data_IF_501001482908
#
_entry.id   IF_501001482908
#
_cell.length_a   1.000
_cell.length_b   1.000
_cell.length_c   1.000
_cell.angle_alpha   90.00
_cell.angle_beta   90.00
_cell.angle_gamma   90.00
#
_symmetry.space_group_name_H-M   'P 1'
#
loop_
_entity.id
_entity.type
_entity.pdbx_description
1 polymer ?
#
# COMPACT_ATOMS: atom_id res chain seq x y z
N UNK A 1 29.87 27.84 4.59
CA UNK A 1 31.03 29.01 5.29
C UNK A 1 32.35 27.88 5.40
N UNK A 2 33.56 28.64 5.33
CA UNK A 2 35.21 28.14 5.01
C UNK A 2 35.35 28.14 5.98
N UNK A 3 36.80 27.22 6.25
CA UNK A 3 37.25 26.86 7.76
C UNK A 3 37.79 28.59 7.95
N UNK A 4 38.50 29.11 6.89
CA UNK A 4 39.17 30.18 7.35
C UNK A 4 38.27 31.18 8.07
N UNK A 5 36.64 31.49 7.05
CA UNK A 5 35.54 32.50 7.62
C UNK A 5 35.33 32.37 9.50
N UNK A 6 35.37 30.63 9.34
CA UNK A 6 34.71 29.77 10.61
C UNK A 6 36.44 30.96 12.06
N UNK A 7 37.29 30.44 11.54
CA UNK A 7 38.78 30.72 12.60
C UNK A 7 38.25 32.75 12.58
N UNK A 8 38.33 33.25 11.31
CA UNK A 8 38.35 34.72 11.45
C UNK A 8 37.41 35.19 12.20
N UNK A 9 35.94 34.37 12.19
CA UNK A 9 34.73 34.81 13.04
C UNK A 9 34.93 34.65 14.60
N UNK A 10 35.51 33.37 14.60
CA UNK A 10 36.03 32.99 16.40
C UNK A 10 36.96 33.84 17.04
N UNK A 11 38.21 35.05 16.43
CA UNK A 11 39.02 35.46 16.13
C UNK A 11 38.07 36.43 16.67
N UNK A 12 37.44 37.31 16.31
CA UNK A 12 36.39 38.44 16.21
C UNK A 12 35.50 38.25 16.94
N UNK A 13 35.08 37.33 17.85
CA UNK A 13 34.40 37.10 18.86
C UNK A 13 34.97 36.50 19.93
N UNK A 14 36.19 36.72 19.93
CA UNK A 14 37.51 36.06 20.94
C UNK A 14 36.46 34.73 21.39
N UNK A 15 35.89 34.34 20.70
CA UNK A 15 35.64 33.01 20.88
C UNK A 15 36.76 32.11 21.29
N UNK A 16 37.02 31.05 22.04
CA UNK A 16 38.07 30.18 22.05
C UNK A 16 37.41 28.40 21.98
N UNK A 17 38.02 28.22 21.48
CA UNK A 17 37.60 26.32 21.04
C UNK A 17 37.82 25.97 22.97
N UNK A 18 36.65 25.49 23.55
CA UNK A 18 36.97 25.40 25.02
C UNK A 18 37.46 23.49 25.00
N UNK A 19 38.47 24.44 25.50
CA UNK A 19 39.33 22.60 25.58
C UNK A 19 39.20 22.37 26.73
N UNK A 20 37.90 20.88 27.07
CA UNK A 20 37.89 20.59 27.81
C UNK A 20 38.58 19.49 28.19
N UNK A 21 38.90 19.52 29.13
CA UNK A 21 40.41 19.07 30.07
C UNK A 21 39.10 17.74 30.21
N UNK A 22 38.92 16.76 29.59
CA UNK A 22 37.85 15.85 29.75
C UNK A 22 38.29 14.39 30.52
N UNK A 23 38.05 14.26 31.67
CA UNK A 23 38.18 13.11 32.12
C UNK A 23 38.01 11.74 31.92
N UNK A 24 38.97 11.07 30.89
CA UNK A 24 38.51 9.62 30.02
C UNK A 24 37.71 8.88 31.12
N UNK A 25 38.48 8.96 32.48
CA UNK A 25 37.59 7.67 33.16
C UNK A 25 36.57 8.26 33.88
N UNK A 26 36.59 9.62 34.27
CA UNK A 26 34.97 10.38 34.99
C UNK A 26 33.85 9.87 34.05
N UNK A 27 34.12 10.22 32.30
CA UNK A 27 33.76 10.39 31.42
C UNK A 27 32.98 8.61 31.43
N UNK A 28 33.91 7.44 31.28
CA UNK A 28 33.02 6.33 31.44
C UNK A 28 32.80 5.62 32.66
N UNK A 29 32.63 6.34 33.95
CA UNK A 29 32.03 5.92 35.26
C UNK A 29 30.63 6.46 34.93
N UNK A 30 30.58 8.17 34.38
CA UNK A 30 29.05 8.44 33.65
C UNK A 30 28.50 7.79 32.74
N UNK A 31 29.44 7.34 32.04
CA UNK A 31 28.49 6.86 30.77
C UNK A 31 28.16 5.32 31.66
N UNK A 32 28.54 5.01 32.32
CA UNK A 32 28.33 3.46 32.86
C UNK A 32 27.55 3.31 33.59
N UNK A 33 27.06 4.53 34.08
CA UNK A 33 26.32 4.72 35.41
C UNK A 33 24.96 5.28 34.14
N UNK A 34 24.64 5.54 33.10
CA UNK A 34 23.82 5.85 32.18
C UNK A 34 23.33 4.77 31.92
N UNK A 35 24.21 3.72 31.47
CA UNK A 35 24.26 2.46 30.35
C UNK A 35 23.65 1.77 31.35
N UNK A 36 23.97 1.62 33.23
CA UNK A 36 23.20 0.68 33.57
C UNK A 36 21.65 1.19 34.59
N UNK A 37 21.10 2.43 33.83
CA UNK A 37 20.09 2.90 33.91
C UNK A 37 18.67 2.83 33.06
N UNK A 38 18.02 4.51 32.80
CA UNK A 38 17.64 4.52 31.62
C UNK A 38 17.93 4.42 30.34
N UNK A 39 19.23 4.37 30.29
CA UNK A 39 20.18 4.34 29.55
C UNK A 39 19.99 3.09 28.54
N UNK A 40 20.13 2.06 29.37
CA UNK A 40 20.26 0.21 28.47
C UNK A 40 19.94 0.34 27.07
N UNK A 41 19.00 1.34 26.68
CA UNK A 41 18.22 0.71 25.07
C UNK A 41 18.97 1.53 24.47
N UNK A 42 19.56 2.67 24.56
CA UNK A 42 19.81 4.14 23.94
C UNK A 42 21.01 4.21 23.35
N UNK A 43 21.05 4.52 21.77
CA UNK A 43 21.71 4.49 21.18
C UNK A 43 23.08 5.94 21.71
N UNK A 44 24.42 5.67 21.21
CA UNK A 44 25.45 6.37 21.38
C UNK A 44 25.08 8.00 21.56
N UNK A 45 24.23 8.27 20.53
CA UNK A 45 23.75 9.70 20.22
C UNK A 45 22.77 10.40 21.42
N UNK A 46 21.83 9.47 21.79
CA UNK A 46 20.70 9.71 23.19
C UNK A 46 21.67 9.46 24.05
N UNK A 47 22.88 8.95 24.65
CA UNK A 47 24.05 8.98 25.43
C UNK A 47 24.48 10.19 25.47
N UNK A 48 25.17 10.37 24.55
CA UNK A 48 25.75 12.01 23.82
C UNK A 48 24.69 13.42 24.59
N UNK A 49 23.38 13.10 24.34
CA UNK A 49 23.00 14.00 24.75
C UNK A 49 22.66 13.69 26.08
N UNK A 50 22.78 12.93 26.87
CA UNK A 50 21.96 12.68 28.13
C UNK A 50 23.22 13.41 29.28
N UNK A 51 24.23 13.11 28.64
CA UNK A 51 25.55 13.75 29.17
C UNK A 51 25.69 15.24 29.02
N UNK A 52 25.14 15.40 27.84
CA UNK A 52 25.43 16.97 28.23
C UNK A 52 23.98 17.64 28.66
N UNK A 53 22.99 17.15 28.65
CA UNK A 53 21.48 17.67 29.65
C UNK A 53 21.95 17.23 30.85
N UNK A 54 22.17 16.26 31.78
CA UNK A 54 22.30 15.87 32.86
C UNK A 54 23.55 15.87 33.49
N UNK A 55 24.82 15.91 32.80
CA UNK A 55 26.18 16.44 33.90
C UNK A 55 26.69 17.23 33.24
N UNK A 56 26.15 17.99 32.27
CA UNK A 56 26.61 19.35 31.88
C UNK A 56 28.01 18.66 31.50
N UNK A 57 28.68 18.26 30.72
CA UNK A 57 29.77 17.48 30.32
C UNK A 57 29.77 18.16 28.49
N UNK A 58 30.74 18.07 27.81
CA UNK A 58 30.87 18.60 27.01
C UNK A 58 31.98 17.52 26.04
N UNK A 59 31.22 16.40 25.45
CA UNK A 59 32.20 15.55 24.79
C UNK A 59 32.47 15.29 23.46
N UNK A 60 33.57 15.20 23.11
CA UNK A 60 33.03 15.21 21.71
C UNK A 60 32.34 13.22 21.50
N UNK A 61 31.69 13.55 20.33
CA UNK A 61 30.62 12.41 19.90
C UNK A 61 31.31 11.15 19.76
N UNK A 62 32.84 11.36 18.89
CA UNK A 62 33.59 10.38 18.49
C UNK A 62 33.80 9.88 19.51
N UNK A 63 34.91 10.02 20.75
CA UNK A 63 35.26 9.74 21.96
C UNK A 63 34.08 8.91 22.98
N UNK A 64 32.71 9.86 23.05
CA UNK A 64 31.21 8.94 23.55
C UNK A 64 30.87 7.65 22.50
N UNK A 65 31.26 7.76 21.45
CA UNK A 65 30.97 6.41 20.37
C UNK A 65 32.04 5.42 20.86
N UNK A 66 33.48 5.45 20.98
CA UNK A 66 34.21 4.98 21.29
C UNK A 66 33.80 4.15 22.53
N UNK A 67 33.64 4.71 23.62
CA UNK A 67 33.23 4.39 25.03
C UNK A 67 32.22 3.74 25.26
N UNK A 68 31.34 3.87 24.56
CA UNK A 68 29.53 3.47 24.41
C UNK A 68 30.26 1.73 23.57
N UNK A 69 30.77 1.78 22.97
CA UNK A 69 31.49 0.41 22.15
C UNK A 69 32.07 -0.43 22.98
N UNK A 70 33.04 0.20 23.41
CA UNK A 70 33.93 -0.56 24.40
C UNK A 70 33.61 -1.44 26.15
N UNK A 71 32.47 0.03 26.50
CA UNK A 71 31.52 -0.76 27.46
C UNK A 71 30.70 -1.79 27.32
N UNK A 72 29.69 -1.48 26.12
CA UNK A 72 28.79 -2.79 25.51
C UNK A 72 28.89 -2.84 24.28
N UNK A 73 29.84 -3.76 23.99
CA UNK A 73 30.19 -4.15 22.50
C UNK A 73 29.22 -5.22 22.25
N UNK A 74 28.17 -5.87 23.09
CA UNK A 74 27.43 -6.76 22.76
C UNK A 74 26.00 -6.21 21.87
N UNK A 75 25.73 -4.79 22.96
CA UNK A 75 24.72 -3.92 22.33
C UNK A 75 25.19 -3.26 20.89
N UNK A 76 26.69 -2.96 20.98
CA UNK A 76 27.06 -2.26 19.68
C UNK A 76 27.01 -3.46 18.25
N UNK A 77 27.03 -4.42 18.56
CA UNK A 77 27.17 -5.31 17.66
C UNK A 77 25.57 -6.34 17.64
N UNK A 78 24.66 -6.13 18.57
CA UNK A 78 23.10 -6.57 17.98
C UNK A 78 22.55 -4.78 17.31
N UNK A 79 22.85 -3.75 17.57
CA UNK A 79 22.67 -2.64 16.21
C UNK A 79 23.18 -2.75 15.37
N UNK A 80 24.65 -2.94 15.38
CA UNK A 80 25.03 -3.37 13.71
C UNK A 80 24.39 -5.01 13.47
N UNK A 81 23.79 -5.81 14.01
CA UNK A 81 23.26 -6.52 13.18
C UNK A 81 21.80 -6.37 13.12
N UNK A 82 21.30 -5.47 13.13
CA UNK A 82 19.89 -5.23 12.69
C UNK A 82 20.20 -4.80 10.98
N UNK A 83 20.52 -5.82 10.61
CA UNK A 83 20.49 -5.63 8.60
C UNK A 83 19.05 -6.59 8.66
N UNK A 84 17.77 -6.11 8.40
CA UNK A 84 17.13 -7.38 8.11
C UNK A 84 17.67 -8.62 7.07
N UNK A 85 17.42 -9.67 7.79
CA UNK A 85 17.88 -10.47 6.82
C UNK A 85 16.38 -11.04 6.64
N UNK A 86 16.12 -10.73 5.06
CA UNK A 86 15.21 -11.06 4.47
C UNK A 86 15.00 -12.58 4.47
N UNK A 87 13.26 -12.63 4.86
CA UNK A 87 13.12 -14.69 4.79
C UNK A 87 12.74 -14.30 3.54
N UNK A 88 13.51 -15.95 3.07
CA UNK A 88 13.15 -16.32 1.97
C UNK A 88 11.53 -16.68 2.10
N UNK A 89 11.04 -16.42 0.91
CA UNK A 89 9.29 -16.78 0.53
C UNK A 89 9.38 -18.16 -0.04
N UNK A 90 8.71 -19.22 1.06
CA UNK A 90 8.88 -20.45 0.24
C UNK A 90 7.05 -20.60 -0.28
N UNK A 91 6.85 -20.63 -1.54
CA UNK A 91 5.77 -21.52 -1.83
C UNK A 91 6.02 -23.07 -2.69
N UNK A 92 4.69 -23.79 -2.37
CA UNK A 92 4.80 -24.73 -3.33
C UNK A 92 4.09 -24.80 -4.96
N UNK A 93 3.77 -23.59 -5.48
CA UNK A 93 3.24 -23.36 -6.17
C UNK A 93 2.21 -22.36 -6.48
N UNK A 94 1.23 -21.95 -7.41
CA UNK A 94 0.13 -21.23 -7.36
C UNK A 94 -0.54 -21.32 -6.42
N UNK A 95 -1.90 -20.71 -6.14
CA UNK A 95 -2.55 -21.31 -5.43
C UNK A 95 -2.07 -21.14 -4.08
N UNK A 96 -0.92 -21.38 -3.50
CA UNK A 96 -0.70 -21.48 -2.51
C UNK A 96 -1.02 -20.56 -1.40
N UNK A 97 -0.71 -19.81 -1.73
CA UNK A 97 -1.11 -18.12 -1.14
C UNK A 97 -1.58 -17.00 -2.03
N UNK A 98 -2.85 -16.50 -1.94
CA UNK A 98 -2.90 -15.46 -2.55
C UNK A 98 -3.29 -13.78 -1.65
N UNK A 99 -2.03 -13.06 -2.25
CA UNK A 99 -2.16 -12.12 -1.15
C UNK A 99 -3.18 -10.91 -1.68
N UNK A 100 -3.74 -10.52 -1.03
CA UNK A 100 -4.89 -9.19 -0.98
C UNK A 100 -4.91 -8.19 -0.35
N UNK A 101 -4.97 -7.11 -1.14
CA UNK A 101 -5.13 -5.86 -0.30
C UNK A 101 -5.58 -4.57 -1.42
N UNK A 102 -5.96 -3.40 -0.12
CA UNK A 102 -6.57 -2.00 -1.34
C UNK A 102 -5.29 -1.39 -1.29
N UNK A 103 -5.64 -0.69 -2.11
CA UNK A 103 -5.04 0.50 -2.67
C UNK A 103 -5.66 2.05 -2.62
N UNK A 104 -5.20 2.60 -1.82
CA UNK A 104 -5.54 4.16 -1.08
C UNK A 104 -5.24 5.01 -1.94
N UNK A 105 -4.02 5.02 -2.58
CA UNK A 105 -3.47 6.44 -3.09
C UNK A 105 -3.64 7.00 -4.03
N UNK A 106 -4.99 6.94 -4.68
CA UNK A 106 -6.50 7.58 -5.47
C UNK A 106 -7.51 7.60 -5.05
N UNK A 107 -7.89 7.11 -3.39
CA UNK A 107 -8.65 7.09 -2.50
C UNK A 107 -9.34 8.46 -2.86
N UNK A 108 -8.22 9.72 -2.53
CA UNK A 108 -8.61 11.24 -2.48
C UNK A 108 -9.36 11.45 -3.03
N UNK A 109 -9.45 11.26 -4.79
CA UNK A 109 -10.22 11.13 -6.11
C UNK A 109 -11.14 10.38 -5.60
N UNK A 110 -11.74 9.24 -5.07
CA UNK A 110 -13.11 8.93 -5.09
C UNK A 110 -13.17 7.28 -5.60
N UNK A 111 -11.85 7.07 -6.01
CA UNK A 111 -11.12 5.62 -6.92
C UNK A 111 -10.20 4.95 -5.65
N UNK A 112 -10.80 4.14 -4.74
CA UNK A 112 -10.24 3.16 -4.32
C UNK A 112 -10.02 1.62 -5.15
N UNK A 113 -8.55 1.13 -5.25
CA UNK A 113 -8.73 0.34 -5.74
C UNK A 113 -8.55 -1.01 -4.97
N UNK A 114 -8.66 -1.97 -5.48
CA UNK A 114 -8.75 -3.48 -4.42
C UNK A 114 -8.23 -4.63 -5.39
N UNK A 115 -7.07 -5.70 -4.68
CA UNK A 115 -6.88 -5.98 -5.94
C UNK A 115 -5.80 -7.32 -5.20
N UNK A 116 -5.82 -8.44 -5.81
CA UNK A 116 -5.03 -9.91 -5.44
C UNK A 116 -4.01 -10.67 -5.92
N UNK A 117 -2.85 -11.19 -5.48
CA UNK A 117 -1.62 -11.59 -6.37
C UNK A 117 -1.38 -12.84 -5.40
N UNK A 118 -1.23 -13.83 -6.90
CA UNK A 118 -0.33 -14.95 -6.35
C UNK A 118 0.80 -14.56 -5.75
N UNK A 119 1.17 -15.65 -4.72
CA UNK A 119 2.48 -15.43 -4.19
C UNK A 119 3.20 -16.45 -4.71
N UNK A 120 3.49 -17.19 -5.30
CA UNK A 120 4.43 -17.85 -6.55
C UNK A 120 4.32 -17.52 -7.95
N UNK A 121 3.75 -17.19 -8.53
CA UNK A 121 3.34 -16.61 -10.03
C UNK A 121 3.48 -15.63 -10.52
N UNK A 122 3.29 -14.81 -9.07
CA UNK A 122 3.28 -12.84 -9.03
C UNK A 122 1.67 -12.69 -10.64
N UNK A 123 0.87 -13.71 -10.91
CA UNK A 123 -0.08 -13.42 -11.36
C UNK A 123 -1.35 -12.26 -10.92
N UNK A 124 -1.71 -11.07 -11.02
CA UNK A 124 -2.71 -10.73 -10.95
C UNK A 124 -3.76 -11.04 -11.31
N UNK A 125 -5.00 -11.43 -9.64
CA UNK A 125 -5.90 -12.29 -10.08
C UNK A 125 -6.90 -11.10 -10.21
N UNK A 126 -7.34 -10.41 -9.37
CA UNK A 126 -7.69 -8.89 -9.96
C UNK A 126 -7.64 -7.94 -10.05
N UNK A 127 -8.18 -6.74 -10.63
CA UNK A 127 -7.84 -5.19 -10.18
C UNK A 127 -8.71 -4.35 -10.84
N UNK A 128 -9.53 -4.45 -9.74
CA UNK A 128 -11.03 -3.64 -9.05
C UNK A 128 -10.72 -2.01 -8.87
N UNK A 129 -11.75 -1.31 -9.70
CA UNK A 129 -12.27 0.11 -8.37
C UNK A 129 -13.39 -0.71 -7.65
N UNK A 130 -12.86 -0.23 -6.58
CA UNK A 130 -14.01 -0.47 -5.58
C UNK A 130 -15.03 0.96 -4.75
N UNK A 131 -16.69 1.38 -4.99
CA UNK A 131 -16.68 2.16 -4.64
C UNK A 131 -16.52 2.54 -3.04
N UNK A 132 -15.92 1.71 -1.90
CA UNK A 132 -15.79 2.00 -0.63
C UNK A 132 -15.21 0.78 -0.59
N UNK A 133 -13.43 1.00 0.08
CA UNK A 133 -12.62 0.57 0.70
C UNK A 133 -13.12 0.01 2.30
N UNK A 134 -14.10 0.71 2.43
CA UNK A 134 -14.19 0.51 4.01
C UNK A 134 -15.51 -0.41 3.86
N UNK A 135 -16.34 -1.14 3.28
CA UNK A 135 -17.11 -2.19 3.17
C UNK A 135 -16.69 -3.56 2.79
N UNK A 136 -16.79 -4.18 4.15
CA UNK A 136 -15.96 -5.41 3.68
C UNK A 136 -16.62 -6.33 2.38
N UNK A 137 -17.70 -6.15 2.78
CA UNK A 137 -18.75 -6.83 1.15
C UNK A 137 -18.04 -6.50 -0.34
N UNK A 138 -17.15 -5.87 -0.85
CA UNK A 138 -16.46 -5.16 -2.31
C UNK A 138 -15.28 -6.16 -2.38
N UNK A 139 -14.59 -6.40 -0.98
CA UNK A 139 -13.49 -7.09 -1.24
C UNK A 139 -14.21 -8.38 -1.04
N UNK A 140 -15.01 -9.10 -0.49
CA UNK A 140 -15.42 -10.51 -0.16
C UNK A 140 -16.22 -10.88 -1.97
N UNK A 141 -16.78 -10.33 -2.36
CA UNK A 141 -17.36 -10.55 -3.90
C UNK A 141 -16.42 -10.74 -4.81
N UNK A 142 -15.45 -9.65 -5.15
CA UNK A 142 -13.65 -9.93 -6.08
C UNK A 142 -13.67 -11.24 -5.54
N UNK A 143 -13.63 -12.03 -4.61
CA UNK A 143 -12.62 -12.76 -3.76
C UNK A 143 -13.72 -14.38 -4.14
N UNK A 144 -14.80 -14.28 -4.16
CA UNK A 144 -15.90 -15.24 -4.79
C UNK A 144 -16.05 -15.28 -5.90
N UNK A 145 -16.03 -14.04 -6.85
CA UNK A 145 -15.94 -13.93 -8.09
C UNK A 145 -14.17 -14.34 -8.29
N UNK A 146 -12.90 -14.46 -8.71
CA UNK A 146 -12.03 -15.23 -8.61
C UNK A 146 -12.25 -16.23 -8.29
N UNK A 147 -12.58 -16.94 -7.08
CA UNK A 147 -12.77 -18.55 -6.53
C UNK A 147 -14.32 -19.48 -7.36
N UNK A 148 -14.58 -18.41 -8.23
CA UNK A 148 -15.82 -18.90 -9.44
C UNK A 148 -15.33 -18.96 -10.39
N UNK A 149 -14.56 -18.26 -10.74
CA UNK A 149 -13.69 -18.08 -11.96
C UNK A 149 -12.55 -19.06 -12.36
N UNK A 150 -11.43 -19.64 -10.98
CA UNK A 150 -10.87 -21.01 -11.06
C UNK A 150 -11.33 -21.83 -10.33
N UNK A 151 -12.68 -21.68 -10.17
CA UNK A 151 -13.06 -23.34 -9.80
C UNK A 151 -12.66 -23.65 -8.55
N UNK A 152 -12.27 -23.10 -7.75
CA UNK A 152 -11.55 -23.19 -6.08
C UNK A 152 -11.41 -22.31 -5.59
N UNK A 153 -10.50 -22.03 -4.36
CA UNK A 153 -9.79 -21.39 -3.80
C UNK A 153 -8.46 -21.69 -3.53
N UNK A 154 -7.15 -20.54 -2.79
CA UNK A 154 -5.98 -20.85 -2.62
C UNK A 154 -5.94 -21.73 -1.14
N UNK A 155 -4.49 -21.90 -1.08
CA UNK A 155 -4.63 -23.37 0.33
C UNK A 155 -4.36 -22.34 1.65
N UNK A 156 -4.03 -20.78 1.14
CA UNK A 156 -3.82 -19.65 2.01
C UNK A 156 -4.49 -18.36 1.62
N UNK A 157 -5.31 -17.85 1.94
CA UNK A 157 -5.28 -16.34 2.20
C UNK A 157 -4.67 -15.27 2.99
N UNK A 158 -3.98 -14.25 2.29
CA UNK A 158 -2.96 -13.33 3.52
C UNK A 158 -3.30 -12.44 3.19
N UNK A 159 -4.36 -11.23 4.32
CA UNK A 159 -4.66 -9.66 4.15
C UNK A 159 -3.85 -9.22 5.50
N UNK A 160 -3.80 -7.69 5.43
CA UNK A 160 -3.75 -6.67 6.36
C UNK A 160 -4.78 -7.41 7.37
N UNK A 161 -4.51 -6.57 8.58
CA UNK A 161 -5.68 -5.92 9.46
C UNK A 161 -6.59 -5.15 9.59
N UNK A 162 -7.26 -4.72 8.29
CA UNK A 162 -7.65 -3.84 7.61
C UNK A 162 -9.28 -4.93 8.42
N UNK A 163 -10.54 -3.85 8.75
CA UNK A 163 -11.77 -4.84 9.04
C UNK A 163 -12.80 -4.98 7.65
N UNK A 164 -11.79 -4.40 6.75
CA UNK A 164 -12.77 -4.74 5.44
C UNK A 164 -11.93 -6.18 4.56
N UNK A 165 -11.57 -6.87 5.28
CA UNK A 165 -10.87 -8.34 5.21
C UNK A 165 -11.61 -9.32 5.54
N UNK A 166 -12.02 -9.03 6.68
CA UNK A 166 -13.00 -10.32 8.19
C UNK A 166 -14.03 -10.83 7.11
N UNK A 167 -14.84 -10.70 6.34
CA UNK A 167 -15.43 -11.28 5.40
C UNK A 167 -14.62 -12.44 4.48
N UNK A 168 -13.71 -11.85 3.62
CA UNK A 168 -12.71 -12.98 3.31
C UNK A 168 -12.18 -13.83 4.19
N UNK A 169 -11.54 -13.83 4.83
CA UNK A 169 -11.36 -14.36 5.91
C UNK A 169 -12.08 -15.52 6.50
N UNK A 170 -13.09 -15.04 6.68
CA UNK A 170 -14.53 -16.38 7.32
C UNK A 170 -14.70 -16.97 6.35
N UNK A 171 -14.82 -16.53 4.88
CA UNK A 171 -15.48 -16.79 3.76
C UNK A 171 -14.23 -18.05 3.46
N UNK A 172 -12.59 -17.88 3.14
CA UNK A 172 -11.88 -18.75 2.82
C UNK A 172 -11.77 -20.13 4.20
N UNK A 173 -11.67 -19.22 5.18
CA UNK A 173 -12.09 -20.90 6.76
C UNK A 173 -13.03 -21.54 6.12
N UNK A 174 -14.61 -21.34 5.88
CA UNK A 174 -15.56 -22.12 5.44
C UNK A 174 -15.44 -23.26 4.44
N UNK A 175 -14.36 -22.57 3.13
CA UNK A 175 -14.24 -23.20 2.11
C UNK A 175 -13.52 -24.25 2.19
N UNK A 176 -12.17 -23.94 3.29
CA UNK A 176 -11.83 -25.15 4.13
C UNK A 176 -11.66 -26.07 5.17
N UNK A 177 -13.09 -25.64 5.63
CA UNK A 177 -13.05 -26.00 6.56
C UNK A 177 -11.86 -25.85 7.66
N UNK A 178 -11.17 -25.38 7.88
CA UNK A 178 -9.92 -24.75 8.30
C UNK A 178 -9.29 -23.44 8.90
N UNK A 179 -9.45 -22.99 10.08
CA UNK A 179 -9.21 -21.69 10.61
C UNK A 179 -7.86 -21.17 10.29
N UNK A 180 -6.88 -21.56 10.20
CA UNK A 180 -5.47 -21.56 9.74
C UNK A 180 -5.44 -21.06 7.76
N UNK A 181 -7.09 -21.68 7.43
CA UNK A 181 -7.01 -21.22 6.21
C UNK A 181 -6.47 -19.78 5.68
N UNK A 182 -6.46 -18.84 6.50
CA UNK A 182 -6.47 -17.62 6.67
C UNK A 182 -4.95 -17.26 7.33
N UNK A 183 -4.26 -16.01 6.50
CA UNK A 183 -3.21 -15.25 7.67
C UNK A 183 -3.44 -13.71 7.56
N UNK A 184 -3.58 -13.27 8.94
CA UNK A 184 -3.24 -11.91 8.49
C UNK A 184 -1.99 -11.62 9.17
N UNK A 185 -1.39 -10.62 8.56
CA UNK A 185 -0.08 -9.80 8.88
C UNK A 185 -0.44 -8.10 8.74
N UNK A 186 1.22 -7.76 9.14
CA UNK A 186 1.30 -6.47 9.08
C UNK A 186 1.61 -6.11 7.32
N UNK A 187 1.22 -4.86 6.59
CA UNK A 187 1.52 -4.58 5.52
C UNK A 187 2.87 -4.74 5.18
N UNK A 188 4.32 -4.99 5.64
CA UNK A 188 5.36 -5.32 5.52
C UNK A 188 5.62 -6.72 5.56
N UNK A 189 4.74 -7.71 6.09
CA UNK A 189 4.24 -8.81 5.52
C UNK A 189 3.63 -9.45 5.17
N UNK A 190 2.95 -8.33 3.85
CA UNK A 190 1.72 -8.71 2.62
C UNK A 190 3.02 -8.13 1.22
N UNK A 191 4.43 -8.54 1.47
CA UNK A 191 5.07 -8.14 0.75
C UNK A 191 4.94 -8.35 -1.18
N UNK A 192 4.06 -9.22 -1.42
CA UNK A 192 4.06 -10.19 -2.51
C UNK A 192 2.85 -8.90 -3.33
N UNK A 193 1.94 -8.09 -2.61
CA UNK A 193 1.02 -7.13 -3.48
C UNK A 193 1.58 -5.73 -3.21
N UNK A 194 2.47 -5.71 -2.02
CA UNK A 194 2.86 -4.11 -2.03
C UNK A 194 4.09 -4.27 -2.75
N UNK A 195 5.23 -4.98 -2.95
CA UNK A 195 5.80 -4.89 -4.20
C UNK A 195 5.57 -4.33 -5.26
N UNK A 196 4.65 -5.08 -5.94
CA UNK A 196 3.57 -4.79 -6.75
C UNK A 196 2.92 -3.63 -6.82
N UNK A 197 2.58 -2.64 -5.92
CA UNK A 197 2.07 -1.27 -5.78
C UNK A 197 3.35 -0.36 -6.33
N UNK A 198 4.54 -0.52 -5.69
CA UNK A 198 5.34 -0.14 -6.05
C UNK A 198 5.67 0.22 -7.79
N UNK A 199 5.34 -1.14 -8.73
CA UNK A 199 5.21 -0.78 -9.78
C UNK A 199 4.27 -0.23 -10.45
N UNK A 200 2.93 -0.57 -10.11
CA UNK A 200 1.67 0.02 -10.36
C UNK A 200 1.37 1.66 -10.25
N UNK A 201 2.28 2.11 -9.23
CA UNK A 201 2.17 3.42 -9.01
C UNK A 201 3.40 4.03 -9.88
N UNK A 202 4.15 3.25 -10.77
CA UNK A 202 5.07 4.01 -10.79
C UNK A 202 4.47 4.16 -13.12
N UNK A 203 4.09 2.94 -12.87
CA UNK A 203 3.45 2.72 -14.45
C UNK A 203 2.12 3.19 -15.02
N UNK A 204 1.43 3.16 -13.91
CA UNK A 204 -0.47 3.51 -13.83
C UNK A 204 -0.91 4.17 -13.08
N UNK A 205 -1.41 4.50 -11.78
CA UNK A 205 -1.34 5.20 -10.58
C UNK A 205 -0.90 6.59 -10.46
N UNK A 206 0.83 6.35 -11.32
CA UNK A 206 1.38 7.33 -11.00
C UNK A 206 1.01 8.42 -12.13
N UNK A 207 0.40 8.64 -13.14
CA UNK A 207 -0.20 9.44 -14.33
C UNK A 207 -1.69 9.94 -13.44
N UNK A 208 -2.72 8.83 -13.16
CA UNK A 208 -3.71 8.98 -12.51
C UNK A 208 -3.81 10.18 -11.02
N UNK A 209 -2.89 10.07 -10.81
CA UNK A 209 -2.86 10.65 -9.46
C UNK A 209 -2.33 12.30 -10.28
N UNK A 210 -1.16 12.82 -10.84
CA UNK A 210 -0.98 13.79 -11.64
C UNK A 210 -2.14 14.11 -12.29
N UNK A 211 -2.96 13.82 -13.14
CA UNK A 211 -4.08 14.14 -13.76
C UNK A 211 -5.31 14.92 -12.59
N UNK A 212 -5.93 13.96 -11.49
CA UNK A 212 -6.87 14.22 -10.95
C UNK A 212 -6.23 15.56 -9.86
N UNK A 213 -4.60 15.83 -9.32
CA UNK A 213 -4.54 16.87 -8.92
C UNK A 213 -4.62 18.20 -9.60
N UNK A 214 -4.06 18.32 -11.21
CA UNK A 214 -4.16 18.95 -12.14
C UNK A 214 -5.19 19.68 -12.53
N UNK A 215 -6.50 18.56 -12.26
CA UNK A 215 -8.01 19.10 -12.10
C UNK A 215 -8.26 19.34 -11.13
N UNK A 216 -7.83 19.64 -9.77
CA UNK A 216 -8.35 20.07 -8.59
C UNK A 216 -7.53 21.27 -8.34
N UNK A 217 -5.90 21.54 -9.01
CA UNK A 217 -5.14 22.95 -8.75
C UNK A 217 -6.22 23.75 -9.54
N UNK A 218 -6.64 23.34 -11.20
CA UNK A 218 -7.55 23.96 -11.64
C UNK A 218 -8.72 24.82 -11.56
N UNK A 219 -9.03 24.00 -10.70
CA UNK A 219 -10.38 24.23 -10.11
C UNK A 219 -12.12 24.01 -11.10
N UNK A 220 -11.03 22.76 -11.72
CA UNK A 220 -12.17 22.11 -12.54
C UNK A 220 -13.23 20.89 -11.99
N UNK A 221 -12.34 20.65 -10.99
CA UNK A 221 -13.22 19.46 -10.07
C UNK A 221 -13.22 20.15 -8.78
N UNK A 222 -14.16 20.10 -8.24
CA UNK A 222 -14.29 19.94 -6.59
C UNK A 222 -14.28 18.49 -5.61
N UNK A 223 -13.38 18.39 -5.57
CA UNK A 223 -13.35 17.33 -4.56
C UNK A 223 -14.31 17.43 -3.23
N UNK A 224 -14.84 18.41 -2.49
CA UNK A 224 -15.12 18.36 -1.15
C UNK A 224 -16.66 18.36 -1.53
N UNK A 225 -17.51 18.92 -3.00
CA UNK A 225 -18.62 19.08 -3.38
C UNK A 225 -19.10 17.25 -3.68
N UNK A 226 -20.19 16.72 -3.51
CA UNK A 226 -20.30 15.43 -3.19
C UNK A 226 -21.05 15.40 -4.78
N UNK A 227 -21.92 16.13 -5.81
CA UNK A 227 -22.34 16.29 -7.05
C UNK A 227 -21.28 16.23 -7.80
N UNK A 228 -20.15 16.78 -7.75
CA UNK A 228 -18.82 16.49 -8.16
C UNK A 228 -18.12 15.26 -8.26
N UNK A 229 -18.23 14.83 -6.75
CA UNK A 229 -17.54 13.04 -6.61
C UNK A 229 -18.42 12.77 -7.40
N UNK A 230 -19.71 12.54 -7.79
CA UNK A 230 -20.79 11.37 -8.55
C UNK A 230 -20.59 11.51 -9.50
N UNK A 231 -20.05 12.77 -10.44
CA UNK A 231 -20.56 13.27 -11.57
C UNK A 231 -19.17 12.37 -12.07
N UNK A 232 -17.86 12.81 -11.48
CA UNK A 232 -16.66 12.41 -11.73
C UNK A 232 -16.74 10.96 -11.70
N UNK A 233 -17.01 10.05 -10.70
CA UNK A 233 -17.40 8.70 -10.48
C UNK A 233 -18.06 8.27 -11.99
N UNK A 234 -19.25 8.84 -12.42
CA UNK A 234 -19.80 8.22 -13.30
C UNK A 234 -19.21 8.65 -15.07
N UNK A 235 -18.31 9.30 -14.78
CA UNK A 235 -17.82 10.15 -15.99
C UNK A 235 -16.40 8.95 -15.82
N UNK A 236 -15.61 8.49 -15.13
CA UNK A 236 -14.42 8.37 -15.36
C UNK A 236 -14.47 6.71 -14.99
N UNK A 237 -15.01 6.13 -13.97
CA UNK A 237 -15.54 4.57 -13.58
C UNK A 237 -14.93 3.73 -14.62
N UNK A 238 -15.37 3.74 -15.76
CA UNK A 238 -15.09 2.91 -16.82
C UNK A 238 -13.76 3.21 -17.74
N UNK A 239 -13.62 4.46 -18.00
CA UNK A 239 -12.08 5.04 -18.13
C UNK A 239 -10.97 4.28 -17.60
N UNK A 240 -11.01 4.46 -16.07
CA UNK A 240 -9.71 4.10 -15.08
C UNK A 240 -9.66 2.33 -15.23
N UNK A 241 -11.54 1.94 -15.36
CA UNK A 241 -10.93 0.35 -15.26
C UNK A 241 -10.57 0.01 -16.73
N UNK A 242 -10.78 0.23 -17.68
CA UNK A 242 -10.37 -0.05 -18.86
C UNK A 242 -8.90 0.25 -18.69
N UNK A 243 -8.14 1.14 -18.06
CA UNK A 243 -6.44 1.05 -17.95
C UNK A 243 -6.16 0.35 -16.74
N UNK A 244 -6.57 -0.09 -16.05
CA UNK A 244 -6.40 -1.32 -14.42
C UNK A 244 -6.20 -2.64 -15.60
N UNK A 245 -7.46 -3.08 -16.31
CA UNK A 245 -7.50 -3.82 -17.17
C UNK A 245 -6.15 -4.03 -18.45
N UNK A 246 -6.23 -3.34 -18.82
CA UNK A 246 -4.82 -3.24 -19.61
C UNK A 246 -3.54 -3.41 -19.12
N UNK A 247 -3.03 -2.74 -17.44
CA UNK A 247 -2.11 -2.91 -16.85
C UNK A 247 -2.36 -4.49 -15.84
N UNK A 248 -3.31 -4.90 -15.61
CA UNK A 248 -3.71 -6.50 -15.37
C UNK A 248 -3.06 -7.39 -16.47
N UNK A 249 -3.25 -7.16 -17.39
CA UNK A 249 -3.13 -7.98 -18.97
C UNK A 249 -1.66 -7.74 -19.04
N UNK A 250 -1.14 -6.65 -18.92
CA UNK A 250 0.41 -6.45 -19.50
C UNK A 250 1.56 -7.25 -18.28
N UNK A 251 1.09 -6.93 -17.38
CA UNK A 251 1.74 -7.67 -16.08
C UNK A 251 1.16 -9.23 -16.03
N UNK A 252 0.36 -10.15 -16.57
CA UNK A 252 -0.17 -11.17 -16.24
C UNK A 252 1.34 -11.77 -17.08
N UNK A 253 0.84 -10.93 -18.45
CA UNK A 253 1.58 -11.43 -19.72
C UNK A 253 3.52 -11.17 -19.89
N UNK A 254 3.88 -9.95 -19.00
CA UNK A 254 5.09 -9.60 -19.26
C UNK A 254 5.97 -10.64 -18.74
N UNK A 255 7.58 -11.01 -19.06
CA UNK A 255 8.53 -11.53 -18.50
C UNK A 255 8.96 -10.96 -17.63
N UNK A 256 9.12 -11.40 -16.37
CA UNK A 256 9.63 -11.15 -14.48
C UNK A 256 10.96 -11.70 -14.89
N UNK A 257 12.08 -10.73 -14.97
CA UNK A 257 13.60 -11.48 -14.51
C UNK A 257 14.17 -12.27 -13.61
N UNK A 258 14.84 -13.18 -13.69
CA UNK A 258 15.61 -13.57 -12.25
C UNK A 258 16.38 -12.99 -11.57
N UNK A 259 16.06 -12.44 -10.26
CA UNK A 259 16.55 -11.66 -9.42
C UNK A 259 17.54 -12.63 -8.28
N UNK A 260 18.60 -11.80 -7.81
CA UNK A 260 19.58 -12.39 -6.72
C UNK A 260 18.68 -12.66 -5.55
N UNK A 261 17.60 -12.71 -5.27
CA UNK A 261 16.59 -12.60 -4.35
C UNK A 261 15.51 -13.92 -4.47
N UNK A 262 15.75 -15.01 -4.77
CA UNK A 262 15.25 -16.36 -5.36
C UNK A 262 13.46 -15.74 -5.98
N UNK A 263 13.64 -15.07 -6.80
CA UNK A 263 12.50 -14.58 -7.61
C UNK A 263 12.02 -15.67 -8.73
N UNK A 264 11.64 -16.75 -8.56
CA UNK A 264 11.28 -17.69 -10.08
C UNK A 264 11.05 -16.64 -11.24
N UNK A 265 11.51 -16.87 -11.97
CA UNK A 265 11.57 -15.74 -13.36
C UNK A 265 10.41 -16.50 -14.52
N UNK A 266 9.62 -15.97 -15.06
CA UNK A 266 9.09 -16.72 -15.69
C UNK A 266 7.78 -15.26 -16.53
N UNK A 267 6.95 -15.95 -17.11
CA UNK A 267 5.57 -14.92 -17.09
C UNK A 267 4.37 -15.14 -16.09
N UNK A 268 3.81 -14.46 -15.56
CA UNK A 268 2.91 -14.85 -14.76
C UNK A 268 1.81 -15.70 -15.12
N UNK A 269 1.00 -16.01 -16.24
CA UNK A 269 0.25 -16.61 -16.79
C UNK A 269 1.04 -18.10 -16.99
N UNK A 270 2.05 -17.72 -17.48
CA UNK A 270 3.03 -19.44 -17.83
C UNK A 270 3.20 -20.34 -15.91
N UNK A 271 3.84 -19.58 -15.06
CA UNK A 271 4.09 -19.92 -13.74
C UNK A 271 2.56 -20.07 -13.28
N UNK A 272 1.19 -19.53 -13.37
CA UNK A 272 0.08 -19.97 -12.99
C UNK A 272 -0.57 -21.05 -13.25
N UNK A 273 -0.54 -21.38 -14.83
CA UNK A 273 -0.93 -22.64 -15.43
C UNK A 273 -0.22 -23.72 -15.66
N UNK A 274 0.67 -23.47 -15.68
CA UNK A 274 1.90 -24.32 -16.00
C UNK A 274 2.83 -24.48 -15.09
N UNK A 275 2.59 -24.55 -13.71
CA UNK A 275 3.49 -24.81 -13.09
C UNK A 275 4.49 -25.70 -13.07
N UNK A 276 4.42 -26.71 -13.39
CA UNK A 276 5.61 -27.64 -13.73
C UNK A 276 6.37 -27.21 -14.07
N UNK A 277 6.81 -26.48 -15.38
CA UNK A 277 7.74 -25.92 -15.86
C UNK A 277 8.83 -25.31 -15.03
N UNK A 278 8.00 -24.85 -13.71
CA UNK A 278 9.13 -24.32 -13.09
C UNK A 278 9.44 -24.83 -11.52
N UNK A 279 9.25 -26.33 -11.48
CA UNK A 279 9.24 -27.29 -10.74
C UNK A 279 8.08 -26.54 -9.47
N UNK A 280 7.22 -26.00 -9.81
CA UNK A 280 5.59 -26.15 -8.48
C UNK A 280 4.72 -27.21 -8.86
N UNK A 281 3.51 -26.79 -7.88
CA UNK A 281 2.39 -27.77 -8.25
C UNK A 281 1.35 -26.92 -8.09
N UNK A 282 0.19 -27.10 -8.63
CA UNK A 282 -0.77 -26.47 -8.55
C UNK A 282 -1.14 -26.45 -6.87
N UNK A 283 -1.95 -25.97 -6.30
CA UNK A 283 -2.24 -25.69 -4.75
C UNK A 283 -3.55 -25.45 -4.73
N UNK A 284 -4.70 -25.65 -5.50
CA UNK A 284 -5.73 -24.59 -5.59
C UNK A 284 -6.79 -26.03 -5.33
N UNK A 285 -7.76 -25.62 -4.12
CA UNK A 285 -8.70 -26.30 -3.13
C UNK A 285 -9.93 -26.44 -4.41
N UNK A 286 -10.52 -27.54 -4.91
CA UNK A 286 -12.17 -27.17 -5.41
C UNK A 286 -12.78 -26.94 -4.15
N UNK A 287 -13.81 -25.80 -4.85
CA UNK A 287 -14.80 -25.62 -3.76
C UNK A 287 -16.51 -26.04 -4.24
N UNK A 288 -17.01 -26.48 -3.58
CA UNK A 288 -18.52 -27.12 -4.44
C UNK A 288 -18.91 -25.86 -4.88
N UNK A 289 -19.97 -25.77 -5.99
CA UNK A 289 -20.49 -24.60 -6.41
C UNK A 289 -21.75 -24.05 -5.52
N UNK A 290 -22.26 -25.10 -5.14
CA UNK A 290 -23.40 -24.90 -4.48
C UNK A 290 -22.96 -23.68 -3.33
N UNK A 291 -21.73 -23.75 -2.49
CA UNK A 291 -20.91 -23.00 -1.43
C UNK A 291 -20.80 -22.08 -1.65
N UNK A 292 -20.13 -21.54 -3.10
CA UNK A 292 -20.11 -20.65 -4.28
C UNK A 292 -21.12 -19.89 -4.23
N UNK A 293 -22.41 -20.32 -4.54
CA UNK A 293 -23.38 -19.89 -4.79
C UNK A 293 -23.74 -19.03 -3.43
N UNK A 294 -24.35 -19.68 -2.41
CA UNK A 294 -24.50 -19.74 -1.41
C UNK A 294 -24.07 -18.35 -0.86
N UNK A 295 -22.59 -18.30 -0.72
CA UNK A 295 -21.90 -16.62 -0.58
C UNK A 295 -21.90 -15.86 -1.37
N UNK A 296 -22.30 -15.83 -1.97
CA UNK A 296 -22.60 -14.72 -3.29
C UNK A 296 -23.49 -14.00 -3.30
N UNK A 297 -25.09 -15.06 -3.01
CA UNK A 297 -25.99 -14.45 -2.53
C UNK A 297 -26.11 -13.81 -1.23
N UNK A 298 -25.33 -14.40 -0.38
CA UNK A 298 -25.39 -13.57 0.71
C UNK A 298 -24.62 -11.97 1.06
N UNK A 299 -23.99 -11.80 0.03
CA UNK A 299 -23.43 -10.83 -0.33
C UNK A 299 -23.75 -9.78 -1.27
N UNK A 300 -24.61 -10.48 -1.96
CA UNK A 300 -25.44 -9.35 -2.99
C UNK A 300 -26.16 -8.73 -2.48
N UNK A 301 -27.04 -9.14 -1.57
CA UNK A 301 -28.50 -8.21 -1.13
C UNK A 301 -28.22 -7.01 -0.44
N UNK A 302 -26.66 -6.53 -0.29
CA UNK A 302 -26.49 -5.25 0.39
C UNK A 302 -25.91 -4.18 -0.23
N UNK A 303 -25.73 -3.95 -1.84
CA UNK A 303 -25.33 -3.38 -2.42
C UNK A 303 -26.11 -2.66 -3.68
N UNK A 304 -27.39 -2.20 -3.72
CA UNK A 304 -27.98 -0.86 -5.06
C UNK A 304 -28.57 -0.23 -3.68
N UNK A 305 -27.94 0.73 -3.42
CA UNK A 305 -28.85 2.18 -2.72
C UNK A 305 -28.48 2.70 -3.66
N UNK A 306 -29.94 2.75 -4.51
CA UNK A 306 -30.29 3.75 -5.48
C UNK A 306 -29.57 5.34 -5.20
N UNK A 307 -28.65 5.46 -6.21
CA UNK A 307 -27.94 7.12 -6.36
C UNK A 307 -28.65 7.60 -7.55
N UNK A 308 -29.27 8.61 -6.93
CA UNK A 308 -30.49 9.69 -7.34
C UNK A 308 -29.59 10.50 -8.43
N UNK A 309 -27.94 10.78 -7.90
CA UNK A 309 -26.99 11.79 -9.47
C UNK A 309 -27.16 10.11 -10.33
N UNK A 310 -26.33 9.38 -10.18
CA UNK A 310 -26.07 8.73 -11.32
C UNK A 310 -27.34 8.02 -12.30
N UNK A 311 -28.65 8.07 -11.70
CA UNK A 311 -29.39 8.25 -12.40
C UNK A 311 -29.58 9.40 -13.28
N UNK A 312 -29.45 10.62 -12.35
CA UNK A 312 -29.97 11.59 -13.31
C UNK A 312 -29.13 11.63 -14.16
N UNK A 313 -27.43 11.45 -14.11
CA UNK A 313 -26.94 11.71 -15.07
C UNK A 313 -27.32 10.59 -16.63
N UNK A 314 -27.42 9.34 -16.37
CA UNK A 314 -28.06 8.29 -17.08
C UNK A 314 -29.23 8.87 -17.65
N UNK A 315 -30.18 9.50 -17.04
CA UNK A 315 -31.20 10.21 -17.87
C UNK A 315 -31.00 11.67 -18.78
N UNK A 316 -30.17 12.44 -18.40
CA UNK A 316 -29.03 13.03 -19.67
C UNK A 316 -28.39 12.63 -20.48
N UNK A 317 -27.88 11.65 -20.11
CA UNK A 317 -27.22 11.03 -21.59
C UNK A 317 -28.05 10.06 -22.48
N UNK A 318 -29.25 9.60 -21.81
CA UNK A 318 -29.90 8.47 -22.63
C UNK A 318 -31.17 9.73 -23.78
N UNK A 319 -31.21 10.50 -23.18
CA UNK A 319 -31.86 12.09 -23.57
C UNK A 319 -31.49 12.79 -24.68
N UNK A 320 -29.91 13.08 -24.33
CA UNK A 320 -29.41 13.35 -25.25
C UNK A 320 -28.38 12.88 -26.63
N UNK A 321 -28.70 10.86 -26.54
CA UNK A 321 -28.01 10.05 -26.74
C UNK A 321 -26.60 10.55 -26.89
N UNK A 322 -25.84 10.72 -25.69
CA UNK A 322 -24.47 10.71 -25.44
C UNK A 322 -23.89 9.58 -25.04
N UNK A 323 -23.02 8.95 -25.41
CA UNK A 323 -21.93 7.56 -25.24
C UNK A 323 -21.13 7.95 -24.05
N UNK A 324 -20.87 6.44 -23.07
CA UNK A 324 -20.30 6.90 -22.20
C UNK A 324 -18.28 7.28 -22.83
N UNK A 325 -17.45 7.97 -22.02
CA UNK A 325 -15.80 7.98 -22.65
C UNK A 325 -15.31 6.94 -22.19
N UNK A 326 -14.25 7.05 -23.85
CA UNK A 326 -13.94 5.92 -24.05
C UNK A 326 -11.88 6.54 -23.78
N UNK A 327 -11.74 8.08 -23.28
CA UNK A 327 -10.16 8.50 -23.07
C UNK A 327 -11.29 8.91 -21.87
N UNK A 328 -9.61 9.41 -21.58
CA UNK A 328 -9.61 10.64 -19.37
C UNK A 328 -10.22 12.39 -20.78
N UNK A 329 -9.84 12.64 -21.83
CA UNK A 329 -9.68 13.42 -22.16
C UNK A 329 -11.66 13.64 -22.57
N UNK A 330 -12.72 12.63 -23.80
CA UNK A 330 -13.73 12.06 -23.01
C UNK A 330 -14.55 12.19 -21.88
N UNK A 331 -13.96 11.85 -21.13
CA UNK A 331 -14.50 12.13 -19.74
C UNK A 331 -14.71 12.87 -18.95
N UNK A 332 -13.37 14.12 -19.36
CA UNK A 332 -13.51 15.78 -18.79
C UNK A 332 -14.48 16.08 -19.66
N UNK A 333 -15.27 15.87 -20.72
CA UNK A 333 -15.52 16.74 -21.61
C UNK A 333 -17.10 16.51 -21.43
N UNK A 334 -17.52 15.26 -21.02
CA UNK A 334 -18.89 14.77 -20.06
C UNK A 334 -19.10 15.05 -18.88
N UNK A 335 -17.72 15.32 -18.14
CA UNK A 335 -17.87 15.79 -16.74
C UNK A 335 -18.29 17.34 -16.63
N UNK A 336 -17.64 18.27 -17.53
CA UNK A 336 -17.90 19.31 -17.31
C UNK A 336 -19.67 19.55 -18.11
N UNK A 337 -19.82 18.59 -19.18
CA UNK A 337 -21.37 18.63 -19.60
C UNK A 337 -22.63 18.81 -18.65
N UNK A 338 -22.04 17.56 -18.17
CA UNK A 338 -22.62 17.01 -16.55
C UNK A 338 -23.15 18.13 -15.73
N UNK A 339 -22.20 18.76 -15.33
CA UNK A 339 -22.19 19.35 -14.50
C UNK A 339 -22.76 20.64 -14.54
N UNK A 340 -22.50 21.42 -15.61
CA UNK A 340 -23.25 22.36 -16.16
C UNK A 340 -24.50 21.97 -16.45
N UNK A 341 -25.28 21.08 -17.04
CA UNK A 341 -26.43 20.49 -16.99
C UNK A 341 -27.39 20.81 -15.24
N UNK A 342 -26.46 20.30 -14.53
CA UNK A 342 -27.03 19.83 -12.93
C UNK A 342 -26.76 21.08 -12.53
N UNK A 343 -26.32 22.18 -12.88
CA UNK A 343 -26.10 23.64 -12.15
C UNK A 343 -27.29 24.19 -13.13
N UNK A 344 -27.88 23.65 -13.68
CA UNK A 344 -28.99 24.88 -14.35
C UNK A 344 -30.17 24.56 -14.00
N UNK A 345 -30.92 23.00 -13.26
CA UNK A 345 -32.18 22.15 -13.20
C UNK A 345 -32.15 21.44 -11.72
N UNK A 346 -31.42 21.08 -10.98
CA UNK A 346 -31.58 20.76 -9.50
C UNK A 346 -30.95 20.16 -8.66
N UNK A 347 -29.99 20.67 -8.06
CA UNK A 347 -29.69 20.57 -6.87
C UNK A 347 -29.23 21.99 -6.46
N UNK A 348 -29.81 22.29 -5.42
CA UNK A 348 -29.66 23.39 -4.53
C UNK A 348 -28.28 22.96 -3.70
N UNK A 349 -27.21 24.30 -3.82
CA UNK A 349 -26.19 24.08 -2.87
C UNK A 349 -26.01 23.58 -1.18
N UNK A 350 -26.02 22.54 -1.20
CA UNK A 350 -25.40 22.32 0.40
C UNK A 350 -24.55 22.87 1.19
N UNK A 351 -25.27 24.09 1.72
CA UNK A 351 -24.58 25.38 2.60
C UNK A 351 -25.06 24.90 3.95
N UNK A 352 -24.05 23.81 4.58
CA UNK A 352 -23.79 24.77 6.18
C UNK A 352 -22.52 23.68 6.56
#
# INVERSE_FOLDING_TARGET
MSVRTLKRRLLKYDLKKKNVNINEQELRSIIQKEIEGIGQLSGYRKIWHLIRINHHIHAPRKLVAQIVHDLDPQASKERKGNKLKRRKYMSYGPNHCWHIDGYDKIKPFGFPIHAAIDGFSRKVLWLEICRSNNSPTEPAKLYLDCVSEHGGCPLLTRTDYGTENGQIAAIQCYFQSNEEAHKYGTSTRNQRIENWWSHFRKSCAGWWINFFKDLRDDGTVDFERTLHKECLWFCFLGVIQASLNKMKEYWNTHYIRSSRHETIPGVPDILFYLPEHSGGMDCLVPVNNDKIVEMKERHNEEAEEENTYQEYFQYIMDLEGIEYPNSPNEAIILFSYLIEKAGDDVFPDDEN
#
